data_IF_196561095782
#
_entry.id   IF_196561095782
#
_cell.length_a   1.000
_cell.length_b   1.000
_cell.length_c   1.000
_cell.angle_alpha   90.00
_cell.angle_beta   90.00
_cell.angle_gamma   90.00
#
_symmetry.space_group_name_H-M   'P 1'
#
loop_
_entity.id
_entity.type
_entity.pdbx_description
1 polymer ?
#
# COMPACT_ATOMS: atom_id res chain seq x y z
N UNK A 1 14.65 27.43 -18.58
CA UNK A 1 14.99 27.22 -17.58
C UNK A 1 14.43 26.03 -16.99
N UNK A 2 15.18 24.82 -15.90
CA UNK A 2 14.59 24.11 -15.89
C UNK A 2 14.48 22.62 -16.34
N UNK A 3 14.88 22.09 -17.37
CA UNK A 3 14.67 20.64 -17.83
C UNK A 3 16.56 20.49 -18.20
N UNK A 4 17.26 20.89 -17.24
CA UNK A 4 18.76 20.37 -17.96
C UNK A 4 19.81 19.49 -16.71
N UNK A 5 18.60 19.09 -15.91
CA UNK A 5 19.54 17.95 -14.78
C UNK A 5 18.66 16.74 -14.50
N UNK A 6 18.83 15.75 -15.21
CA UNK A 6 18.38 14.70 -15.34
C UNK A 6 19.15 13.72 -16.53
N UNK A 7 20.28 14.38 -17.45
CA UNK A 7 20.81 13.54 -18.03
C UNK A 7 22.48 13.34 -18.38
N UNK A 8 22.97 13.21 -17.35
CA UNK A 8 24.35 13.33 -16.64
C UNK A 8 24.78 12.34 -15.76
N UNK A 9 23.96 11.16 -15.77
CA UNK A 9 24.54 9.56 -15.70
C UNK A 9 23.81 8.66 -16.46
N UNK A 10 23.97 8.73 -17.16
CA UNK A 10 23.61 7.40 -18.30
C UNK A 10 23.92 7.74 -20.04
N UNK A 11 25.84 7.76 -19.43
CA UNK A 11 26.38 7.71 -21.38
C UNK A 11 27.80 7.09 -20.82
N UNK A 12 27.40 6.43 -20.32
CA UNK A 12 28.94 5.05 -20.08
C UNK A 12 28.63 3.88 -19.79
N UNK A 13 27.42 3.27 -20.23
CA UNK A 13 27.04 1.78 -20.50
C UNK A 13 26.64 1.75 -21.85
N UNK A 14 26.70 1.74 -23.31
CA UNK A 14 26.08 0.62 -24.46
C UNK A 14 26.72 1.38 -25.71
N UNK A 15 28.42 0.88 -25.83
CA UNK A 15 28.83 0.80 -26.60
C UNK A 15 29.55 -0.52 -26.67
N UNK A 16 28.94 -1.68 -27.75
CA UNK A 16 29.48 -3.12 -28.11
C UNK A 16 28.71 -3.78 -28.11
N UNK A 17 27.54 -3.90 -28.64
CA UNK A 17 26.59 -4.85 -29.30
C UNK A 17 25.60 -4.97 -29.86
N UNK A 18 26.35 -5.31 -31.10
CA UNK A 18 25.36 -5.56 -32.53
C UNK A 18 26.45 -4.66 -33.46
N UNK A 19 27.00 -5.40 -34.61
CA UNK A 19 26.19 -7.04 -35.47
C UNK A 19 27.85 -7.16 -36.23
N UNK A 20 27.37 -8.08 -37.20
CA UNK A 20 28.23 -8.18 -38.00
C UNK A 20 29.58 -9.49 -37.84
N UNK A 21 28.61 -10.73 -37.81
CA UNK A 21 28.98 -12.15 -38.53
C UNK A 21 28.40 -12.37 -39.81
N UNK A 22 28.95 -11.46 -40.53
CA UNK A 22 28.86 -11.98 -42.10
C UNK A 22 29.97 -10.69 -43.36
N UNK A 23 31.05 -11.75 -43.81
CA UNK A 23 31.41 -11.72 -45.30
C UNK A 23 32.18 -9.97 -45.90
N UNK A 24 33.13 -10.32 -46.13
CA UNK A 24 33.79 -9.51 -47.62
C UNK A 24 34.43 -8.36 -46.89
N UNK A 25 35.57 -8.43 -46.66
CA UNK A 25 36.42 -7.16 -47.67
C UNK A 25 37.84 -7.66 -47.13
N UNK A 26 38.75 -8.30 -47.26
CA UNK A 26 40.38 -8.40 -47.49
C UNK A 26 40.44 -7.91 -48.82
N UNK A 27 41.29 -6.66 -48.69
CA UNK A 27 41.89 -5.81 -49.49
C UNK A 27 43.30 -5.33 -49.48
N UNK A 28 43.83 -6.05 -50.25
CA UNK A 28 45.33 -5.70 -49.99
C UNK A 28 46.00 -4.17 -49.52
N UNK A 29 47.07 -4.42 -48.78
CA UNK A 29 48.21 -4.10 -48.05
C UNK A 29 48.61 -3.41 -46.70
N UNK A 30 49.51 -3.89 -46.43
CA UNK A 30 50.46 -3.36 -45.35
C UNK A 30 51.40 -4.10 -45.40
N UNK A 31 52.48 -4.34 -46.05
CA UNK A 31 53.93 -4.26 -45.38
C UNK A 31 54.46 -5.06 -44.49
N UNK A 32 54.87 -6.23 -44.53
CA UNK A 32 56.47 -6.42 -44.51
C UNK A 32 57.25 -6.33 -43.50
N UNK A 33 56.37 -6.17 -42.58
CA UNK A 33 57.51 -6.32 -41.21
C UNK A 33 56.84 -6.68 -39.89
N UNK A 34 55.88 -8.07 -40.13
CA UNK A 34 55.86 -8.85 -39.00
C UNK A 34 56.31 -10.11 -39.32
N UNK A 35 57.45 -10.18 -40.35
CA UNK A 35 57.97 -11.47 -40.76
C UNK A 35 58.91 -11.86 -39.81
N UNK A 36 59.67 -10.23 -39.48
CA UNK A 36 61.07 -10.77 -38.20
C UNK A 36 60.94 -11.20 -36.38
N UNK A 37 59.49 -11.27 -36.21
CA UNK A 37 59.37 -11.66 -34.48
C UNK A 37 59.11 -13.31 -34.17
N UNK A 38 59.20 -13.96 -35.56
CA UNK A 38 59.15 -15.34 -35.47
C UNK A 38 60.63 -16.04 -35.30
N UNK A 39 61.57 -15.32 -35.44
CA UNK A 39 62.76 -16.74 -35.24
C UNK A 39 63.52 -16.00 -33.65
N UNK A 40 62.82 -16.22 -32.76
CA UNK A 40 62.99 -16.62 -31.09
C UNK A 40 62.76 -17.33 -30.46
N UNK A 41 63.51 -18.12 -30.26
CA UNK A 41 63.31 -19.52 -29.13
C UNK A 41 62.43 -20.28 -30.16
N UNK A 42 63.19 -21.38 -30.71
CA UNK A 42 62.55 -23.00 -31.07
C UNK A 42 62.66 -23.70 -29.65
N UNK A 43 62.98 -23.86 -28.62
CA UNK A 43 62.90 -24.56 -27.38
C UNK A 43 62.07 -24.63 -26.61
N UNK A 44 60.69 -23.93 -26.96
CA UNK A 44 59.53 -24.20 -25.88
C UNK A 44 58.25 -25.07 -26.37
N UNK A 45 58.31 -25.89 -27.50
CA UNK A 45 57.59 -26.84 -28.83
C UNK A 45 57.13 -27.97 -27.47
N UNK A 46 56.94 -27.94 -26.16
CA UNK A 46 56.20 -28.52 -25.35
C UNK A 46 55.55 -27.96 -24.18
N UNK A 47 54.24 -27.79 -24.41
CA UNK A 47 53.60 -26.63 -23.26
C UNK A 47 53.21 -27.88 -22.09
N UNK A 48 53.71 -26.24 -20.66
CA UNK A 48 54.40 -27.22 -19.44
C UNK A 48 52.73 -27.89 -19.13
N UNK A 49 53.17 -29.01 -19.12
CA UNK A 49 51.59 -30.04 -18.90
C UNK A 49 51.04 -29.90 -17.79
N UNK A 50 51.47 -29.03 -16.58
CA UNK A 50 50.87 -28.33 -15.47
C UNK A 50 49.83 -27.37 -15.77
N UNK A 51 50.80 -26.18 -16.89
CA UNK A 51 49.43 -25.46 -17.34
C UNK A 51 48.28 -25.15 -18.08
N UNK A 52 48.76 -26.68 -18.98
CA UNK A 52 48.02 -26.90 -19.73
C UNK A 52 46.26 -27.95 -18.78
N UNK A 53 46.55 -28.61 -17.71
CA UNK A 53 46.05 -29.83 -16.74
C UNK A 53 45.43 -28.22 -15.79
N UNK A 54 45.62 -27.21 -15.65
CA UNK A 54 44.84 -25.92 -15.00
C UNK A 54 44.06 -25.34 -15.94
N UNK A 55 44.52 -24.82 -17.05
CA UNK A 55 43.76 -24.71 -18.00
C UNK A 55 42.46 -25.70 -18.59
N UNK A 56 42.76 -26.48 -18.53
CA UNK A 56 41.59 -27.52 -18.85
C UNK A 56 40.96 -27.66 -17.65
N UNK A 57 40.99 -27.91 -16.83
CA UNK A 57 40.29 -27.94 -15.08
C UNK A 57 39.68 -26.79 -15.22
N UNK A 58 39.84 -25.03 -15.53
CA UNK A 58 39.79 -23.82 -15.51
C UNK A 58 38.76 -24.16 -16.57
N UNK A 59 38.56 -24.59 -17.41
CA UNK A 59 37.45 -24.87 -18.71
C UNK A 59 36.51 -25.75 -18.07
N UNK A 60 36.77 -26.84 -17.96
CA UNK A 60 35.94 -27.80 -17.53
C UNK A 60 34.51 -27.04 -16.03
N UNK A 61 35.81 -26.59 -15.10
CA UNK A 61 34.92 -25.82 -13.90
C UNK A 61 34.00 -24.75 -14.18
N UNK A 62 34.32 -23.69 -15.32
CA UNK A 62 33.35 -22.89 -15.76
C UNK A 62 32.40 -23.15 -16.78
N UNK A 63 32.58 -24.70 -17.76
CA UNK A 63 31.93 -25.22 -18.60
C UNK A 63 30.50 -25.62 -17.65
N UNK A 64 31.15 -26.29 -16.56
CA UNK A 64 29.47 -27.09 -15.93
C UNK A 64 29.09 -25.78 -14.62
N UNK A 65 29.89 -24.34 -14.23
CA UNK A 65 29.35 -23.58 -13.51
C UNK A 65 28.18 -23.17 -14.70
N UNK A 66 28.89 -22.99 -16.16
CA UNK A 66 27.67 -21.89 -17.11
C UNK A 66 26.61 -23.02 -17.24
N UNK A 67 26.43 -24.65 -17.04
CA UNK A 67 25.43 -25.28 -17.53
C UNK A 67 24.46 -25.35 -15.76
N UNK A 68 24.94 -25.29 -14.93
CA UNK A 68 24.25 -24.40 -13.82
C UNK A 68 23.26 -23.53 -13.94
N UNK A 69 24.26 -22.36 -14.70
CA UNK A 69 24.05 -20.99 -14.08
C UNK A 69 22.94 -20.73 -14.99
N UNK A 70 22.94 -21.42 -16.48
CA UNK A 70 22.48 -21.11 -17.70
C UNK A 70 20.65 -21.01 -17.14
N UNK A 71 20.08 -21.85 -16.95
CA UNK A 71 18.20 -22.29 -16.87
C UNK A 71 18.56 -21.29 -15.69
N UNK A 72 19.08 -20.79 -14.77
CA UNK A 72 18.43 -19.92 -13.35
C UNK A 72 18.26 -18.71 -14.33
N UNK A 73 19.62 -18.17 -15.06
CA UNK A 73 19.40 -16.82 -15.71
C UNK A 73 18.27 -17.15 -16.46
N UNK A 74 17.90 -17.78 -17.45
CA UNK A 74 16.61 -17.87 -18.26
C UNK A 74 15.55 -17.85 -16.94
N UNK A 75 15.44 -18.49 -15.72
CA UNK A 75 14.10 -18.31 -15.11
C UNK A 75 14.05 -16.88 -14.72
N UNK A 76 15.41 -16.42 -13.87
CA UNK A 76 15.21 -14.76 -13.92
C UNK A 76 15.06 -13.58 -14.92
N UNK A 77 15.29 -14.12 -16.06
CA UNK A 77 14.82 -13.04 -17.36
C UNK A 77 13.19 -13.70 -17.29
N UNK A 78 12.59 -14.52 -17.59
CA UNK A 78 11.61 -15.14 -17.17
C UNK A 78 10.59 -14.23 -16.12
N UNK A 79 11.15 -14.36 -14.99
CA UNK A 79 10.35 -13.72 -13.93
C UNK A 79 10.19 -12.18 -14.12
N UNK A 80 10.94 -11.58 -14.77
CA UNK A 80 11.18 -10.10 -14.82
C UNK A 80 10.34 -10.17 -15.88
N UNK A 81 10.25 -10.61 -16.73
CA UNK A 81 8.99 -10.38 -17.90
C UNK A 81 7.62 -10.85 -17.56
N UNK A 82 7.59 -11.75 -16.62
CA UNK A 82 5.91 -12.06 -15.96
C UNK A 82 5.95 -10.69 -15.04
N UNK A 83 6.49 -10.31 -14.01
CA UNK A 83 6.31 -9.29 -13.31
C UNK A 83 6.45 -7.63 -13.85
N UNK A 84 6.94 -7.65 -15.12
CA UNK A 84 6.25 -6.61 -16.12
C UNK A 84 5.27 -6.28 -16.55
N UNK A 85 4.53 -7.70 -17.37
CA UNK A 85 3.48 -8.23 -17.45
C UNK A 85 2.30 -8.23 -16.90
N UNK A 86 2.78 -8.44 -15.68
CA UNK A 86 1.60 -8.57 -14.09
C UNK A 86 1.40 -6.64 -13.69
N UNK A 87 2.32 -5.92 -13.73
CA UNK A 87 2.50 -4.79 -13.62
C UNK A 87 1.79 -3.86 -14.71
N UNK A 88 1.82 -4.20 -15.65
CA UNK A 88 0.92 -3.75 -16.99
C UNK A 88 -0.56 -4.19 -16.99
N UNK A 89 -0.72 -5.32 -16.71
CA UNK A 89 -2.11 -5.57 -16.20
C UNK A 89 -2.64 -4.85 -14.98
N UNK A 90 -2.10 -4.65 -14.21
CA UNK A 90 -2.62 -3.81 -12.81
C UNK A 90 -2.62 -2.75 -13.38
N UNK A 91 -2.22 -2.22 -13.70
CA UNK A 91 -2.02 -0.73 -14.45
C UNK A 91 -3.67 -0.37 -15.23
N UNK A 92 -3.71 -1.42 -16.21
CA UNK A 92 -4.70 -1.30 -17.10
C UNK A 92 -6.09 -1.49 -16.47
N UNK A 93 -6.09 -2.42 -15.47
CA UNK A 93 -7.60 -2.97 -14.51
C UNK A 93 -7.49 -1.64 -13.75
N UNK A 94 -6.42 -0.78 -13.26
CA UNK A 94 -6.67 0.21 -12.63
C UNK A 94 -7.59 1.70 -13.15
N UNK A 95 -6.93 1.70 -14.30
CA UNK A 95 -7.36 2.63 -15.46
C UNK A 95 -9.01 2.12 -16.13
N UNK A 96 -9.62 0.94 -15.83
CA UNK A 96 -10.60 0.36 -16.26
C UNK A 96 -11.60 0.76 -15.34
N UNK A 97 -10.84 0.40 -14.05
CA UNK A 97 -11.96 0.74 -12.70
C UNK A 97 -12.43 2.55 -12.52
N UNK A 98 -10.89 2.78 -12.76
CA UNK A 98 -11.19 4.57 -12.80
C UNK A 98 -12.12 4.83 -13.58
N UNK A 99 -12.55 4.62 -14.69
CA UNK A 99 -13.41 4.89 -15.96
C UNK A 99 -15.21 4.54 -15.55
N UNK A 100 -14.92 3.07 -15.22
CA UNK A 100 -15.95 2.51 -14.85
C UNK A 100 -16.59 3.70 -13.70
N UNK A 101 -15.85 4.01 -12.73
CA UNK A 101 -16.17 5.06 -11.60
C UNK A 101 -16.32 6.25 -12.44
N UNK A 102 -15.57 6.92 -12.99
CA UNK A 102 -16.23 8.09 -13.02
C UNK A 102 -17.44 8.32 -14.60
N UNK A 103 -17.83 7.08 -15.40
CA UNK A 103 -18.81 7.02 -15.93
C UNK A 103 -20.14 6.66 -15.09
N UNK A 104 -20.07 5.76 -13.91
CA UNK A 104 -21.18 5.83 -12.52
C UNK A 104 -21.27 6.86 -12.04
N UNK A 105 -20.38 8.28 -11.62
CA UNK A 105 -20.62 8.95 -11.36
C UNK A 105 -21.52 9.97 -12.14
N UNK A 106 -20.65 10.07 -13.46
CA UNK A 106 -21.53 10.90 -14.61
C UNK A 106 -22.84 10.18 -14.71
N UNK A 107 -23.10 8.88 -14.59
CA UNK A 107 -24.92 8.14 -14.36
C UNK A 107 -25.77 8.96 -13.20
N UNK A 108 -24.94 8.76 -12.51
CA UNK A 108 -25.59 9.32 -11.26
C UNK A 108 -25.76 11.17 -11.10
N UNK A 109 -24.49 12.16 -11.73
CA UNK A 109 -24.95 13.07 -11.80
C UNK A 109 -26.58 13.17 -13.27
N UNK A 110 -26.39 12.61 -14.21
CA UNK A 110 -27.60 12.50 -15.25
C UNK A 110 -28.72 12.10 -14.23
N UNK A 111 -28.67 10.92 -13.42
CA UNK A 111 -29.90 10.75 -13.11
C UNK A 111 -30.63 11.76 -11.55
N UNK A 112 -29.93 12.33 -11.11
CA UNK A 112 -29.95 13.70 -9.80
C UNK A 112 -30.37 14.69 -11.13
N UNK A 113 -30.34 14.80 -12.13
CA UNK A 113 -30.49 15.74 -12.73
C UNK A 113 -31.78 15.77 -13.63
N UNK A 114 -32.40 14.36 -13.99
CA UNK A 114 -33.54 13.84 -14.52
C UNK A 114 -34.45 13.79 -13.09
N UNK A 115 -33.94 13.74 -11.73
CA UNK A 115 -34.92 13.11 -10.70
C UNK A 115 -35.23 14.89 -10.20
N UNK A 116 -34.96 15.99 -10.77
CA UNK A 116 -35.22 16.98 -10.44
C UNK A 116 -34.88 17.51 -8.81
N UNK A 117 -34.91 18.49 -8.21
CA UNK A 117 -34.25 18.89 -6.80
C UNK A 117 -35.13 18.16 -5.83
N UNK A 118 -34.31 17.55 -4.85
CA UNK A 118 -34.89 16.86 -4.44
C UNK A 118 -35.86 17.36 -3.66
N UNK A 119 -37.33 16.76 -3.74
CA UNK A 119 -38.76 17.31 -3.10
C UNK A 119 -38.22 17.54 -1.74
N UNK A 120 -37.95 18.51 -1.64
CA UNK A 120 -37.35 18.48 0.54
C UNK A 120 -38.66 17.61 0.73
N UNK A 121 -38.23 16.73 1.50
CA UNK A 121 -39.34 15.70 2.50
C UNK A 121 -39.53 16.91 3.04
N UNK A 122 -40.30 17.51 3.29
CA UNK A 122 -40.86 18.66 4.54
C UNK A 122 -40.28 18.07 5.25
N UNK A 123 -39.94 18.39 6.33
CA UNK A 123 -39.89 18.72 7.59
C UNK A 123 -40.96 19.12 8.24
N UNK A 124 -42.16 19.55 8.16
CA UNK A 124 -43.63 19.43 8.36
C UNK A 124 -43.71 18.27 9.22
N UNK A 125 -43.47 16.91 9.41
CA UNK A 125 -44.11 16.16 10.17
C UNK A 125 -42.94 16.21 11.39
N UNK A 126 -43.44 16.86 12.55
CA UNK A 126 -42.66 17.50 13.57
C UNK A 126 -42.15 16.18 14.47
N UNK A 127 -40.72 16.03 13.71
CA UNK A 127 -39.75 14.57 14.27
C UNK A 127 -39.97 14.45 16.18
N UNK A 128 -40.87 13.02 15.91
CA UNK A 128 -41.51 12.38 17.19
C UNK A 128 -40.25 11.24 17.68
N UNK A 129 -40.40 11.39 18.93
CA UNK A 129 -39.13 10.60 20.02
C UNK A 129 -38.97 9.49 19.41
N UNK A 130 -40.03 8.69 19.14
CA UNK A 130 -40.51 7.17 19.05
C UNK A 130 -40.50 6.78 17.53
N UNK A 131 -39.95 7.99 16.66
CA UNK A 131 -39.66 7.76 15.36
C UNK A 131 -38.25 6.53 14.97
N UNK A 132 -36.93 6.70 16.21
CA UNK A 132 -36.14 6.15 15.97
C UNK A 132 -36.23 4.44 16.02
N UNK A 133 -36.75 4.33 17.11
CA UNK A 133 -37.43 3.27 17.84
C UNK A 133 -38.67 1.94 17.04
N UNK A 134 -39.33 2.92 16.87
CA UNK A 134 -39.89 2.62 15.97
C UNK A 134 -39.88 1.96 14.03
N UNK A 135 -38.88 2.22 13.82
CA UNK A 135 -38.07 2.18 12.77
C UNK A 135 -37.26 0.92 12.77
N UNK A 136 -36.08 0.72 14.28
CA UNK A 136 -35.61 -0.18 14.57
C UNK A 136 -36.48 -1.50 14.62
N UNK A 137 -37.57 -1.28 15.01
CA UNK A 137 -38.33 -2.47 15.64
C UNK A 137 -38.77 -3.22 14.62
N UNK A 138 -39.45 -2.12 13.53
CA UNK A 138 -40.17 -2.76 12.52
C UNK A 138 -38.84 -3.41 11.60
N UNK A 139 -37.62 -2.91 11.70
CA UNK A 139 -36.56 -3.58 10.63
C UNK A 139 -35.70 -4.93 11.88
N UNK A 140 -36.41 -4.87 12.93
CA UNK A 140 -35.72 -6.09 13.70
C UNK A 140 -34.32 -5.98 14.30
N UNK A 141 -34.12 -4.82 13.81
CA UNK A 141 -32.51 -4.83 14.41
C UNK A 141 -32.15 -4.29 16.00
N UNK A 142 -31.35 -4.79 16.22
CA UNK A 142 -30.11 -4.64 17.40
C UNK A 142 -30.19 -2.88 17.29
N UNK A 143 -30.08 -2.19 18.74
CA UNK A 143 -29.63 -0.76 18.79
C UNK A 143 -28.20 -1.16 18.20
N UNK A 144 -26.76 -2.00 18.35
CA UNK A 144 -25.93 -1.51 17.70
C UNK A 144 -25.79 -1.94 15.91
N UNK A 145 -26.56 -3.11 15.62
CA UNK A 145 -27.05 -3.31 14.04
C UNK A 145 -27.48 -1.89 13.34
N UNK A 146 -28.09 -1.13 13.93
CA UNK A 146 -28.96 0.27 14.03
C UNK A 146 -27.96 1.40 13.94
N UNK A 147 -26.54 1.35 14.85
CA UNK A 147 -26.06 1.90 15.47
C UNK A 147 -24.84 2.49 13.55
N UNK A 148 -24.73 0.66 13.79
CA UNK A 148 -23.46 0.54 12.40
C UNK A 148 -23.88 0.92 10.88
N UNK A 149 -25.58 0.58 10.90
CA UNK A 149 -25.92 1.02 9.54
C UNK A 149 -25.70 2.30 9.46
N UNK A 150 -26.00 3.17 10.34
CA UNK A 150 -26.18 4.78 9.73
C UNK A 150 -24.80 5.43 10.80
N UNK A 151 -23.80 4.25 10.89
CA UNK A 151 -22.08 5.32 10.96
C UNK A 151 -22.07 5.94 12.17
N UNK A 152 -23.05 5.26 13.47
CA UNK A 152 -22.81 6.37 14.64
C UNK A 152 -22.90 5.15 15.74
N UNK A 153 -22.36 5.90 16.88
CA UNK A 153 -22.49 4.80 18.24
C UNK A 153 -23.12 4.69 18.64
N UNK A 154 -23.33 3.31 19.16
CA UNK A 154 -24.22 2.87 20.16
C UNK A 154 -25.14 3.99 20.69
N UNK A 155 -24.51 4.60 21.94
CA UNK A 155 -24.91 5.61 22.76
C UNK A 155 -25.67 6.75 22.14
N UNK A 156 -25.37 7.43 20.92
CA UNK A 156 -25.84 8.24 20.33
C UNK A 156 -27.68 7.59 20.18
N UNK A 157 -27.32 6.62 19.48
CA UNK A 157 -28.87 5.67 19.08
C UNK A 157 -29.70 5.37 20.51
N UNK A 158 -29.18 5.33 21.56
CA UNK A 158 -30.03 5.45 22.86
C UNK A 158 -30.26 6.40 23.34
N UNK A 159 -29.30 7.36 23.45
CA UNK A 159 -29.38 9.21 23.56
C UNK A 159 -30.59 9.46 22.60
N UNK A 160 -31.14 8.82 21.64
CA UNK A 160 -32.23 9.46 21.09
C UNK A 160 -33.49 8.41 21.02
N UNK A 161 -33.39 7.26 21.18
CA UNK A 161 -34.47 6.14 21.48
C UNK A 161 -35.17 7.12 23.49
N UNK A 162 -34.37 7.42 24.19
CA UNK A 162 -34.45 7.70 25.60
C UNK A 162 -35.20 9.49 25.52
N UNK A 163 -34.83 9.58 24.24
CA UNK A 163 -35.19 11.19 23.99
C UNK A 163 -34.17 11.92 25.11
N UNK A 164 -32.54 12.12 25.25
CA UNK A 164 -31.71 12.71 26.12
C UNK A 164 -31.23 13.59 24.34
N UNK A 165 -30.87 13.24 23.44
CA UNK A 165 -30.80 13.90 22.35
C UNK A 165 -31.81 13.90 21.11
N UNK A 166 -31.68 15.03 20.31
CA UNK A 166 -32.21 14.78 19.27
C UNK A 166 -31.37 14.75 17.88
N UNK A 167 -31.37 13.70 16.51
CA UNK A 167 -30.37 13.79 15.70
C UNK A 167 -30.71 14.62 15.15
N UNK A 168 -29.39 14.94 14.54
CA UNK A 168 -28.93 16.09 13.73
C UNK A 168 -29.52 16.12 12.17
N UNK A 169 -30.05 17.04 11.30
CA UNK A 169 -30.73 17.15 9.78
C UNK A 169 -30.17 15.62 8.89
N UNK A 170 -28.94 15.50 8.81
CA UNK A 170 -28.27 14.41 8.13
C UNK A 170 -28.65 12.97 8.47
N UNK A 171 -28.72 13.05 10.17
CA UNK A 171 -29.50 11.86 10.66
C UNK A 171 -30.75 11.48 10.48
N UNK A 172 -31.59 12.58 10.85
CA UNK A 172 -32.71 12.51 10.61
C UNK A 172 -33.16 12.03 9.10
N UNK A 173 -32.74 12.42 7.74
CA UNK A 173 -32.69 12.06 6.84
C UNK A 173 -32.35 10.80 6.36
N UNK A 174 -31.15 10.25 7.21
CA UNK A 174 -31.10 9.06 7.16
C UNK A 174 -31.96 8.06 8.01
N UNK A 175 -32.15 8.65 8.85
CA UNK A 175 -33.50 7.63 9.16
C UNK A 175 -34.68 7.31 8.73
N UNK A 176 -34.89 8.76 8.15
CA UNK A 176 -36.38 8.69 6.98
C UNK A 176 -36.05 7.57 5.93
N UNK A 177 -34.94 7.73 5.22
CA UNK A 177 -34.30 6.66 4.28
C UNK A 177 -34.65 5.22 4.61
N UNK A 178 -34.13 4.97 5.94
CA UNK A 178 -34.72 3.53 6.81
C UNK A 178 -35.79 3.05 7.11
N UNK A 179 -36.82 4.55 7.07
CA UNK A 179 -38.41 4.19 7.04
C UNK A 179 -38.95 4.16 5.94
N UNK A 180 -38.36 4.19 5.04
CA UNK A 180 -38.85 4.07 3.64
C UNK A 180 -38.19 2.91 3.24
N UNK A 181 -37.10 1.99 3.58
CA UNK A 181 -36.60 1.10 2.97
C UNK A 181 -37.39 -0.19 3.76
N UNK A 182 -37.01 -1.25 2.90
CA UNK A 182 -38.07 -2.78 3.46
C UNK A 182 -36.80 -3.48 3.71
N UNK A 183 -37.72 -4.13 4.36
CA UNK A 183 -36.32 -5.13 5.18
C UNK A 183 -35.52 -6.03 4.42
N UNK A 184 -35.69 -6.16 3.09
CA UNK A 184 -35.31 -7.64 2.38
C UNK A 184 -33.59 -6.39 2.06
N UNK A 185 -33.85 -5.42 1.62
CA UNK A 185 -32.69 -4.25 1.61
C UNK A 185 -31.93 -3.87 2.77
N UNK A 186 -32.15 -4.42 3.88
CA UNK A 186 -31.53 -4.76 5.20
C UNK A 186 -30.92 -5.80 5.83
N UNK A 187 -30.34 -6.62 5.06
CA UNK A 187 -29.89 -7.46 5.25
C UNK A 187 -28.62 -7.02 6.51
N UNK A 188 -28.89 -8.27 7.65
CA UNK A 188 -28.10 -8.03 8.98
C UNK A 188 -26.73 -8.46 8.32
N UNK A 189 -25.41 -7.29 8.66
CA UNK A 189 -24.28 -7.60 8.16
C UNK A 189 -23.76 -8.70 9.19
N UNK A 190 -22.53 -9.38 8.51
CA UNK A 190 -22.35 -10.65 9.41
C UNK A 190 -21.68 -10.07 10.57
N UNK A 191 -21.93 -11.00 11.83
CA UNK A 191 -21.33 -10.81 13.26
C UNK A 191 -19.97 -11.09 13.67
N UNK A 192 -18.86 -10.62 12.50
CA UNK A 192 -17.58 -10.71 12.73
C UNK A 192 -16.83 -9.39 13.35
N UNK A 193 -17.10 -9.79 14.74
CA UNK A 193 -16.53 -9.19 15.46
C UNK A 193 -16.54 -9.13 16.90
N UNK A 194 -15.84 -9.89 17.68
CA UNK A 194 -15.98 -10.18 19.41
C UNK A 194 -15.21 -11.11 19.81
N UNK A 195 -14.92 -12.44 19.13
CA UNK A 195 -13.90 -13.02 19.44
C UNK A 195 -12.28 -12.76 19.80
N UNK A 196 -11.90 -11.65 19.62
CA UNK A 196 -11.20 -10.89 19.56
C UNK A 196 -10.49 -9.78 20.82
N UNK A 197 -11.67 -9.57 21.44
CA UNK A 197 -11.17 -8.58 22.48
C UNK A 197 -11.11 -9.41 23.59
N UNK A 198 -10.45 -10.48 24.15
CA UNK A 198 -10.17 -10.90 25.23
C UNK A 198 -9.09 -12.00 25.42
N UNK A 199 -7.96 -10.85 25.08
CA UNK A 199 -6.51 -11.15 25.85
C UNK A 199 -5.54 -10.10 25.62
N UNK A 200 -5.04 -9.48 26.85
CA UNK A 200 -3.88 -8.37 26.91
C UNK A 200 -4.63 -7.53 27.88
N UNK A 201 -4.94 -7.84 28.75
CA UNK A 201 -4.66 -5.91 30.07
C UNK A 201 -2.87 -6.69 30.34
N UNK A 202 -2.21 -6.18 29.13
CA UNK A 202 -1.07 -5.51 29.70
C UNK A 202 -0.87 -4.21 30.25
N UNK A 203 -0.42 -4.46 31.28
CA UNK A 203 -0.66 -2.55 32.37
C UNK A 203 0.07 -1.71 31.55
N UNK A 204 -0.64 -0.97 31.63
CA UNK A 204 0.28 0.95 31.84
C UNK A 204 0.48 1.43 32.68
N UNK A 205 2.29 1.33 33.12
CA UNK A 205 2.44 1.89 34.18
C UNK A 205 1.85 3.46 34.17
N UNK A 206 1.75 3.60 35.74
CA UNK A 206 1.29 5.22 35.65
C UNK A 206 3.00 5.64 35.80
N UNK A 207 2.48 6.82 34.97
CA UNK A 207 3.85 8.03 35.16
C UNK A 207 3.24 8.54 36.26
N UNK A 208 3.97 8.87 37.21
CA UNK A 208 4.13 9.58 38.61
C UNK A 208 4.40 11.00 38.31
N UNK A 209 2.77 11.40 39.11
CA UNK A 209 2.58 12.35 39.13
C UNK A 209 3.53 13.24 40.66
N UNK A 210 4.50 13.94 40.64
CA UNK A 210 5.58 14.23 41.46
C UNK A 210 4.72 15.00 42.61
N UNK A 211 4.61 14.65 43.24
CA UNK A 211 3.88 15.67 44.59
C UNK A 211 5.31 16.13 45.10
N UNK A 212 4.39 17.39 45.12
CA UNK A 212 5.60 18.98 45.69
C UNK A 212 5.62 18.67 47.28
N UNK A 213 6.73 18.21 47.97
CA UNK A 213 6.98 18.63 49.42
C UNK A 213 6.78 20.07 49.71
N UNK A 214 5.93 20.35 49.59
CA UNK A 214 5.53 21.84 50.22
C UNK A 214 6.67 22.08 51.76
N UNK A 215 7.71 22.01 52.03
CA UNK A 215 8.46 22.93 53.06
C UNK A 215 7.51 23.82 53.52
N UNK A 216 6.81 23.19 54.54
CA UNK A 216 5.98 24.36 55.53
C UNK A 216 7.41 25.15 56.09
N UNK A 217 7.48 26.44 56.32
CA UNK A 217 8.64 27.30 56.95
C UNK A 217 7.56 27.37 58.02
N UNK A 218 7.94 26.77 59.25
CA UNK A 218 7.26 26.78 60.86
C UNK A 218 8.07 28.37 61.37
N UNK A 219 7.42 29.50 61.41
CA UNK A 219 7.62 30.42 61.56
C UNK A 219 7.16 29.99 63.48
N UNK A 220 8.47 29.93 64.53
CA UNK A 220 7.66 30.40 65.81
C UNK A 220 8.64 31.38 66.15
N UNK A 221 8.25 32.63 65.88
CA UNK A 221 8.52 33.83 67.17
C UNK A 221 8.14 33.58 68.83
N UNK A 222 9.38 33.89 69.13
CA UNK A 222 8.96 34.66 70.59
C UNK A 222 9.05 33.94 71.52
N UNK A 223 10.05 33.95 72.33
CA UNK A 223 9.58 34.13 74.00
C UNK A 223 10.79 33.38 75.17
N UNK A 224 11.61 34.90 75.30
CA UNK A 224 12.23 35.04 77.15
C UNK A 224 12.07 33.33 77.93
N UNK A 225 13.57 33.96 78.88
CA UNK A 225 13.72 34.24 80.16
C UNK A 225 14.62 33.15 81.00
N UNK A 226 15.29 33.61 81.61
CA UNK A 226 16.61 32.96 82.69
C UNK A 226 17.40 31.53 82.31
N UNK A 227 18.08 31.83 82.80
CA UNK A 227 19.09 32.16 84.12
C UNK A 227 20.40 32.35 83.79
#
# INVERSE_FOLDING_TARGET
MRKAWILTIRSERCSHAADLRTRRYWNHGLTGELACILAANPEQVMPNVASVLKQEISRLARKEARIMVRPLRKLAAQLRRDGAALKRRLKAQDRALSQLRSNAARQARALAEKAGKPVPVAFGEKWRKDTVRSTRRRLRLTQGQFARRLGVSLGSVNGWETGRTVPRERQKAAILELRNADRSAVAPPPQQQERRRGRRLSGRPGRSTKTSVRRRRGSRRAGRAAR
#
